data_IF_219186305768
#
_entry.id   IF_219186305768
#
_cell.length_a   1.000
_cell.length_b   1.000
_cell.length_c   1.000
_cell.angle_alpha   90.00
_cell.angle_beta   90.00
_cell.angle_gamma   90.00
#
_symmetry.space_group_name_H-M   'P 1'
#
loop_
_entity.id
_entity.type
_entity.pdbx_description
1 polymer ?
#
# COMPACT_ATOMS: atom_id res chain seq x y z
N UNK A 1 7.11 5.53 34.87
CA UNK A 1 6.80 4.80 33.58
C UNK A 1 6.18 5.46 32.15
N UNK A 2 7.40 4.89 31.70
CA UNK A 2 7.85 5.59 30.28
C UNK A 2 6.62 5.20 29.47
N UNK A 3 5.96 6.36 29.18
CA UNK A 3 4.61 6.05 28.06
C UNK A 3 5.07 5.24 27.12
N UNK A 4 4.18 4.02 26.61
CA UNK A 4 4.77 3.38 25.30
C UNK A 4 4.57 3.86 23.93
N UNK A 5 3.40 4.90 24.19
CA UNK A 5 2.90 5.39 22.60
C UNK A 5 4.12 6.35 22.62
N UNK A 6 5.02 7.10 23.46
CA UNK A 6 5.63 8.05 22.95
C UNK A 6 7.47 7.69 22.33
N UNK A 7 7.23 6.03 22.60
CA UNK A 7 8.45 5.67 21.82
C UNK A 7 8.67 5.06 20.26
N UNK A 8 7.15 4.79 19.56
CA UNK A 8 6.86 4.72 18.62
C UNK A 8 6.75 6.09 17.27
N UNK A 9 7.49 6.79 16.93
CA UNK A 9 7.41 7.45 16.01
C UNK A 9 6.17 7.41 15.46
N UNK A 10 5.57 8.57 15.01
CA UNK A 10 3.98 8.29 14.69
C UNK A 10 4.33 7.99 13.23
N UNK A 11 3.12 7.17 13.05
CA UNK A 11 3.55 6.38 11.47
C UNK A 11 3.39 7.67 10.07
N UNK A 12 4.48 7.56 9.77
CA UNK A 12 4.30 9.10 8.62
C UNK A 12 2.98 8.47 7.89
N UNK A 13 1.97 9.83 7.69
CA UNK A 13 0.63 9.61 7.01
C UNK A 13 0.94 10.90 5.88
N UNK A 14 -0.35 10.97 5.08
CA UNK A 14 -0.47 12.30 4.15
C UNK A 14 -0.54 13.66 5.00
N UNK A 15 -0.97 13.72 6.18
CA UNK A 15 -1.09 15.17 7.00
C UNK A 15 -0.10 15.18 8.12
N UNK A 16 1.14 14.02 8.29
CA UNK A 16 1.85 14.52 9.39
C UNK A 16 3.03 14.08 8.20
N UNK A 17 3.97 14.42 7.26
CA UNK A 17 5.04 14.33 6.69
C UNK A 17 6.18 15.31 7.65
N UNK A 18 7.71 14.92 7.44
CA UNK A 18 8.61 16.08 7.85
C UNK A 18 9.01 16.43 6.71
N UNK A 19 9.57 17.66 6.54
CA UNK A 19 9.91 18.79 4.87
C UNK A 19 10.36 17.74 4.02
N UNK A 20 11.63 16.74 5.21
CA UNK A 20 12.48 15.71 4.15
C UNK A 20 11.54 14.56 3.47
N UNK A 21 10.66 14.10 4.36
CA UNK A 21 9.55 12.89 3.62
C UNK A 21 8.98 13.81 2.48
N UNK A 22 8.51 14.86 2.68
CA UNK A 22 7.78 15.59 1.33
C UNK A 22 8.75 15.82 0.60
N UNK A 23 9.82 16.19 0.50
CA UNK A 23 10.91 16.32 -0.73
C UNK A 23 10.88 14.81 -1.06
N UNK A 24 11.75 13.83 -0.14
CA UNK A 24 11.43 12.29 -0.89
C UNK A 24 10.21 11.64 -1.51
N UNK A 25 8.94 12.30 -1.48
CA UNK A 25 7.73 12.49 -2.49
C UNK A 25 7.73 12.69 -3.08
N UNK A 26 7.68 13.93 -3.38
CA UNK A 26 7.94 15.03 -4.28
C UNK A 26 8.91 14.67 -5.41
N UNK A 27 10.07 14.18 -5.24
CA UNK A 27 11.11 13.62 -5.80
C UNK A 27 11.03 12.05 -6.82
N UNK A 28 10.07 11.57 -5.51
CA UNK A 28 9.43 9.84 -6.13
C UNK A 28 8.39 9.81 -7.01
N UNK A 29 7.68 10.95 -6.97
CA UNK A 29 6.32 11.29 -8.03
C UNK A 29 6.88 12.03 -9.50
N UNK A 30 7.79 13.14 -9.28
CA UNK A 30 8.86 13.02 -10.67
C UNK A 30 9.79 12.31 -11.01
N UNK A 31 10.51 11.38 -10.46
CA UNK A 31 11.22 9.76 -11.01
C UNK A 31 10.13 8.56 -11.91
N UNK A 32 8.81 8.89 -11.17
CA UNK A 32 7.47 7.83 -11.62
C UNK A 32 6.89 8.55 -13.08
N UNK A 33 6.95 10.07 -12.53
CA UNK A 33 6.24 10.67 -14.22
C UNK A 33 7.61 10.12 -15.20
N UNK A 34 8.59 10.78 -15.15
CA UNK A 34 9.58 10.28 -16.04
C UNK A 34 9.77 9.10 -16.41
N UNK A 35 9.14 7.77 -15.80
CA UNK A 35 9.41 6.64 -15.92
C UNK A 35 7.83 6.21 -16.84
N UNK A 36 7.54 7.35 -17.22
CA UNK A 36 5.60 6.56 -17.52
C UNK A 36 5.11 5.74 -16.02
N UNK A 37 5.27 5.42 -15.07
CA UNK A 37 4.97 4.76 -14.27
C UNK A 37 3.55 5.49 -13.56
N UNK A 38 3.73 6.63 -13.58
CA UNK A 38 2.70 7.25 -12.37
C UNK A 38 2.14 8.22 -13.67
N UNK A 39 0.91 8.57 -13.57
CA UNK A 39 0.33 9.78 -13.88
C UNK A 39 -0.11 11.16 -13.03
N UNK A 40 0.25 11.69 -12.63
CA UNK A 40 0.17 12.89 -12.06
C UNK A 40 -1.23 13.57 -12.13
N UNK A 41 -1.99 13.58 -10.64
CA UNK A 41 -3.66 14.45 -10.90
C UNK A 41 -3.45 15.93 -11.84
N UNK A 42 -4.10 15.79 -12.71
CA UNK A 42 -4.70 17.13 -13.36
C UNK A 42 -6.39 17.46 -13.02
N UNK A 43 -6.29 18.88 -13.93
CA UNK A 43 -7.82 19.50 -13.64
C UNK A 43 -8.84 19.05 -13.88
N UNK A 44 -8.76 17.32 -14.63
CA UNK A 44 -10.03 16.89 -15.56
C UNK A 44 -9.71 15.77 -14.64
N UNK A 45 -8.67 14.90 -14.12
CA UNK A 45 -8.50 13.48 -13.86
C UNK A 45 -7.88 13.26 -12.36
N UNK A 46 -8.13 12.41 -11.33
CA UNK A 46 -7.39 11.96 -10.12
C UNK A 46 -5.91 11.21 -10.77
N UNK A 47 -4.99 11.10 -9.84
CA UNK A 47 -4.01 10.75 -10.35
C UNK A 47 -4.14 9.17 -10.39
N UNK A 48 -3.05 8.64 -10.87
CA UNK A 48 -2.88 7.15 -11.19
C UNK A 48 -3.13 5.91 -9.80
N UNK A 49 -2.32 6.72 -8.74
CA UNK A 49 -2.10 6.28 -7.63
C UNK A 49 -2.20 7.53 -6.30
N UNK A 50 -2.94 7.32 -5.36
CA UNK A 50 -3.19 7.84 -4.13
C UNK A 50 -1.06 8.36 -3.63
N UNK A 51 -1.14 9.13 -2.95
CA UNK A 51 -0.49 9.57 -2.10
C UNK A 51 0.19 8.79 -1.11
N UNK A 52 -1.06 8.24 0.05
CA UNK A 52 -0.65 7.17 0.55
C UNK A 52 -0.18 6.01 0.16
N UNK A 53 -0.44 5.46 -0.95
CA UNK A 53 -0.13 4.35 -1.89
C UNK A 53 1.48 4.52 -2.11
N UNK A 54 1.93 5.81 -2.42
CA UNK A 54 3.25 5.87 -2.90
C UNK A 54 3.97 5.94 -1.28
N UNK A 55 3.64 6.66 -0.48
CA UNK A 55 4.13 6.37 0.85
C UNK A 55 4.50 5.57 1.28
N UNK A 56 3.63 4.20 1.35
CA UNK A 56 3.83 3.11 1.59
C UNK A 56 4.92 2.38 1.03
N UNK A 57 5.28 2.51 -0.02
CA UNK A 57 6.45 2.19 -1.03
C UNK A 57 7.95 3.22 -0.35
N UNK A 58 7.85 4.53 -0.55
CA UNK A 58 8.81 4.96 0.24
C UNK A 58 9.03 4.45 1.70
N UNK A 59 8.52 3.97 2.25
CA UNK A 59 8.47 3.75 3.88
C UNK A 59 9.22 2.25 4.25
N UNK A 60 8.44 1.49 3.41
CA UNK A 60 9.36 0.06 3.21
C UNK A 60 10.64 0.21 2.57
N UNK A 61 11.26 1.51 1.89
CA UNK A 61 13.06 1.76 1.31
C UNK A 61 13.37 3.10 1.88
N UNK A 62 12.59 3.04 3.43
CA UNK A 62 13.42 3.94 4.53
C UNK A 62 13.55 5.41 3.76
N UNK A 63 12.53 5.89 2.67
CA UNK A 63 12.46 6.99 1.73
C UNK A 63 13.19 7.23 1.05
N UNK A 64 14.07 6.27 0.62
CA UNK A 64 14.68 6.22 -0.90
C UNK A 64 13.97 6.20 -2.08
N UNK A 65 14.00 7.18 -2.31
CA UNK A 65 13.16 7.20 -3.98
C UNK A 65 13.52 6.29 -5.08
N UNK A 66 14.83 5.93 -5.44
CA UNK A 66 15.19 4.93 -6.34
C UNK A 66 14.45 3.31 -5.66
N UNK A 67 15.19 2.94 -4.43
CA UNK A 67 14.89 1.90 -4.12
C UNK A 67 13.20 1.60 -4.35
N UNK A 68 12.78 2.89 -4.18
CA UNK A 68 11.30 2.63 -4.05
C UNK A 68 10.80 2.25 -5.42
N UNK A 69 11.30 3.12 -6.59
CA UNK A 69 10.91 2.92 -7.49
C UNK A 69 11.05 1.82 -8.35
N UNK A 70 11.84 0.57 -7.65
CA UNK A 70 11.89 -0.34 -8.70
C UNK A 70 11.24 -1.40 -7.87
N UNK A 71 10.69 -1.29 -6.75
CA UNK A 71 9.49 -2.19 -6.35
C UNK A 71 8.56 -1.56 -6.22
N UNK A 72 8.13 -0.60 -7.14
CA UNK A 72 7.01 0.08 -7.71
C UNK A 72 6.79 -0.96 -8.84
N UNK A 73 7.92 -0.20 -9.91
CA UNK A 73 8.02 -0.90 -10.99
C UNK A 73 7.52 -2.46 -11.17
N UNK A 74 8.19 -3.15 -10.02
CA UNK A 74 8.11 -4.58 -10.39
C UNK A 74 6.95 -5.35 -9.86
N UNK A 75 6.01 -4.57 -8.71
CA UNK A 75 4.75 -4.65 -8.31
C UNK A 75 3.83 -4.42 -9.75
N UNK A 76 3.96 -3.28 -10.57
CA UNK A 76 2.94 -2.69 -11.58
C UNK A 76 3.19 -4.15 -12.72
N UNK A 77 4.50 -4.52 -12.90
CA UNK A 77 4.64 -5.75 -13.77
C UNK A 77 4.52 -6.98 -13.18
N UNK A 78 4.27 -7.30 -12.48
CA UNK A 78 3.33 -8.20 -11.67
C UNK A 78 2.13 -8.33 -11.92
N UNK A 79 1.49 -6.88 -11.26
CA UNK A 79 -0.17 -6.88 -11.58
C UNK A 79 -0.66 -7.05 -12.84
N UNK A 80 0.38 -6.30 -14.26
CA UNK A 80 0.12 -6.97 -15.80
C UNK A 80 0.44 -8.39 -16.02
N UNK A 81 1.63 -9.26 -15.63
CA UNK A 81 1.89 -10.53 -15.40
C UNK A 81 0.78 -11.17 -15.66
N UNK A 82 0.04 -10.75 -14.25
CA UNK A 82 -1.32 -11.95 -13.58
C UNK A 82 -2.72 -11.09 -13.64
N UNK A 83 -2.38 -10.34 -14.85
CA UNK A 83 -3.58 -9.69 -14.98
C UNK A 83 -4.99 -9.51 -13.72
N UNK A 84 -4.13 -8.67 -12.96
CA UNK A 84 -4.85 -8.64 -11.18
C UNK A 84 -6.22 -7.63 -11.82
N UNK A 85 -6.20 -6.56 -12.45
CA UNK A 85 -7.13 -5.76 -12.86
C UNK A 85 -8.46 -6.44 -13.60
N UNK A 86 -7.89 -7.48 -14.64
CA UNK A 86 -8.79 -8.60 -14.96
C UNK A 86 -10.14 -9.56 -14.18
N UNK A 87 -8.97 -9.88 -12.92
CA UNK A 87 -9.52 -10.79 -12.03
C UNK A 87 -11.00 -10.44 -11.27
N UNK A 88 -11.13 -9.29 -11.33
CA UNK A 88 -12.18 -8.88 -10.65
C UNK A 88 -13.73 -8.78 -11.79
N UNK A 89 -13.68 -9.46 -12.98
CA UNK A 89 -14.32 -9.38 -13.78
C UNK A 89 -14.16 -11.22 -14.01
N UNK A 90 -13.78 -11.28 -13.95
CA UNK A 90 -13.29 -13.47 -13.67
C UNK A 90 -13.94 -13.96 -12.37
N UNK A 91 -13.96 -13.32 -11.05
CA UNK A 91 -13.98 -13.99 -10.17
C UNK A 91 -15.32 -14.05 -9.78
N UNK A 92 -16.15 -14.96 -9.74
CA UNK A 92 -17.43 -15.39 -9.96
C UNK A 92 -17.84 -15.53 -8.13
N UNK A 93 -18.60 -14.52 -7.53
CA UNK A 93 -18.73 -14.73 -6.35
C UNK A 93 -19.26 -15.77 -5.46
N UNK A 94 -19.45 -16.64 -6.55
CA UNK A 94 -20.02 -18.01 -5.70
C UNK A 94 -18.35 -19.05 -5.37
N UNK A 95 -17.52 -18.56 -6.35
CA UNK A 95 -16.12 -19.43 -5.61
C UNK A 95 -15.29 -19.14 -4.60
N UNK A 96 -15.74 -18.04 -4.65
CA UNK A 96 -15.16 -16.88 -3.51
C UNK A 96 -16.22 -17.63 -2.15
N UNK A 97 -17.32 -17.19 -2.34
CA UNK A 97 -18.03 -18.05 -1.11
C UNK A 97 -17.83 -19.94 -0.87
N UNK A 98 -17.56 -20.21 -1.75
CA UNK A 98 -16.99 -21.66 -1.76
C UNK A 98 -15.73 -21.93 -1.25
N UNK A 99 -14.88 -21.07 -1.36
CA UNK A 99 -13.72 -21.06 -0.74
C UNK A 99 -13.13 -20.78 0.61
N UNK A 100 -14.31 -20.07 1.10
CA UNK A 100 -14.57 -19.51 2.89
C UNK A 100 -15.24 -20.77 3.54
N UNK A 101 -15.87 -21.77 2.99
CA UNK A 101 -16.28 -22.73 3.27
C UNK A 101 -15.39 -23.44 4.01
N UNK A 102 -14.15 -24.15 2.74
CA UNK A 102 -13.11 -24.86 2.93
C UNK A 102 -11.56 -23.73 3.52
N UNK A 103 -11.68 -22.73 4.64
CA UNK A 103 -11.15 -22.49 5.01
C UNK A 103 -11.13 -22.08 6.67
N UNK A 104 -12.19 -22.89 7.14
CA UNK A 104 -12.95 -22.69 8.24
C UNK A 104 -11.70 -23.72 9.38
N UNK A 105 -10.17 -23.78 9.57
CA UNK A 105 -9.59 -24.54 9.75
C UNK A 105 -8.77 -23.44 10.93
N UNK A 106 -8.60 -21.72 10.82
CA UNK A 106 -7.50 -21.13 11.38
C UNK A 106 -8.37 -20.06 12.18
N UNK A 107 -10.04 -20.24 13.03
CA UNK A 107 -10.25 -19.30 13.86
C UNK A 107 -11.08 -19.74 14.97
N UNK A 108 -11.11 -21.09 15.58
CA UNK A 108 -11.00 -21.48 16.58
C UNK A 108 -9.68 -20.86 17.62
N UNK A 109 -9.47 -19.62 18.13
CA UNK A 109 -8.39 -19.37 19.13
C UNK A 109 -8.24 -18.35 19.96
N UNK A 110 -9.68 -17.77 19.62
CA UNK A 110 -9.79 -15.97 20.75
C UNK A 110 -11.05 -16.02 20.79
N UNK A 111 -11.91 -17.29 21.56
CA UNK A 111 -13.13 -17.21 22.42
C UNK A 111 -13.06 -17.69 23.41
N UNK A 112 -11.73 -17.53 24.32
CA UNK A 112 -11.87 -17.56 25.65
C UNK A 112 -10.34 -17.52 26.51
N UNK A 113 -10.46 -15.80 26.83
CA UNK A 113 -10.10 -15.45 27.85
C UNK A 113 -11.52 -13.95 28.71
N UNK A 114 -11.55 -14.24 29.62
CA UNK A 114 -12.87 -14.12 30.67
C UNK A 114 -12.43 -12.66 30.96
N UNK A 115 -13.63 -12.11 31.50
CA UNK A 115 -13.55 -11.48 32.93
C UNK A 115 -14.67 -12.35 33.76
N UNK A 116 -14.03 -12.44 35.46
CA UNK A 116 -14.44 -12.18 36.32
C UNK A 116 -15.91 -13.51 36.65
#
# INVERSE_FOLDING_TARGET
MANLDSLIPARPFVGNLTPAQQEALNTFKAVLTKSSLYTPATDHSSASHDDSMLLWFLRARSFNPAAAQKQFADAEAWRERHEVDALYSYLVVDEFECSKRFNHAGQEGIRNIRPG
#
